data_IF_682410101314
#
_entry.id   IF_682410101314
#
_cell.length_a   1.000
_cell.length_b   1.000
_cell.length_c   1.000
_cell.angle_alpha   90.00
_cell.angle_beta   90.00
_cell.angle_gamma   90.00
#
_symmetry.space_group_name_H-M   'P 1'
#
loop_
_entity.id
_entity.type
_entity.pdbx_description
1 polymer ?
#
# COMPACT_ATOMS: atom_id res chain seq x y z
N UNK A 1 22.08 11.89 -1.23
CA UNK A 1 20.87 13.06 -1.56
C UNK A 1 19.75 12.25 -2.39
N UNK A 2 20.67 11.56 -3.79
CA UNK A 2 19.58 11.03 -4.28
C UNK A 2 18.46 9.67 -4.36
N UNK A 3 19.21 9.37 -2.61
CA UNK A 3 18.20 8.69 -2.19
C UNK A 3 17.12 9.04 -1.45
N UNK A 4 17.53 10.40 -0.97
CA UNK A 4 15.99 11.21 -0.45
C UNK A 4 15.01 11.46 -1.20
N UNK A 5 15.29 11.89 -2.03
CA UNK A 5 14.53 12.42 -3.27
C UNK A 5 13.73 10.96 -4.08
N UNK A 6 14.23 9.95 -4.35
CA UNK A 6 13.81 8.63 -4.74
C UNK A 6 13.15 8.17 -3.64
N UNK A 7 13.10 8.66 -2.26
CA UNK A 7 12.27 7.95 -1.68
C UNK A 7 10.79 9.09 -1.52
N UNK A 8 10.90 10.19 -1.78
CA UNK A 8 10.13 10.87 -1.75
C UNK A 8 9.29 10.78 -2.90
N UNK A 9 9.90 10.61 -4.16
CA UNK A 9 9.30 10.22 -5.96
C UNK A 9 8.59 9.07 -5.25
N UNK A 10 8.92 8.48 -4.73
CA UNK A 10 7.94 6.64 -4.83
C UNK A 10 6.70 7.52 -3.76
N UNK A 11 6.95 7.90 -2.63
CA UNK A 11 6.20 8.35 -1.27
C UNK A 11 5.06 8.83 -2.32
N UNK A 12 5.17 10.03 -3.32
CA UNK A 12 4.21 10.61 -3.65
C UNK A 12 3.58 9.76 -4.65
N UNK A 13 4.16 9.11 -5.38
CA UNK A 13 3.43 7.95 -6.39
C UNK A 13 2.39 6.89 -5.87
N UNK A 14 2.99 6.36 -4.47
CA UNK A 14 2.00 5.85 -3.48
C UNK A 14 0.73 6.56 -3.33
N UNK A 15 1.25 7.71 -2.41
CA UNK A 15 -0.10 8.20 -2.18
C UNK A 15 -0.92 8.49 -3.54
N UNK A 16 -0.19 9.39 -4.56
CA UNK A 16 -0.91 9.08 -5.60
C UNK A 16 -2.59 7.93 -6.48
N UNK A 17 -1.70 6.70 -6.24
CA UNK A 17 -2.34 5.53 -6.53
C UNK A 17 -3.19 4.98 -5.63
N UNK A 18 -3.04 5.25 -4.30
CA UNK A 18 -3.53 5.53 -3.12
C UNK A 18 -4.73 6.21 -3.25
N UNK A 19 -4.81 7.15 -3.54
CA UNK A 19 -6.28 8.41 -3.95
C UNK A 19 -6.52 7.95 -4.69
N UNK A 20 -6.03 7.64 -5.96
CA UNK A 20 -6.76 6.83 -7.19
C UNK A 20 -7.60 5.14 -7.11
N UNK A 21 -6.84 4.84 -6.23
CA UNK A 21 -7.74 3.42 -6.38
C UNK A 21 -8.87 3.93 -4.98
N UNK A 22 -9.08 4.94 -4.24
CA UNK A 22 -10.11 5.45 -3.28
C UNK A 22 -11.41 5.49 -4.20
N UNK A 23 -11.17 6.78 -5.45
CA UNK A 23 -11.70 7.41 -6.10
C UNK A 23 -12.15 6.62 -6.89
N UNK A 24 -11.79 5.62 -7.54
CA UNK A 24 -12.15 4.83 -7.90
C UNK A 24 -13.34 3.50 -7.69
N UNK A 25 -12.73 3.23 -6.56
CA UNK A 25 -14.18 2.05 -5.19
C UNK A 25 -15.46 3.03 -5.14
N UNK A 26 -14.74 4.33 -4.69
CA UNK A 26 -16.18 5.12 -4.08
C UNK A 26 -16.96 5.37 -5.39
N UNK A 27 -16.88 5.72 -6.42
CA UNK A 27 -17.30 5.88 -7.88
C UNK A 27 -18.10 4.71 -8.36
N UNK A 28 -17.66 3.27 -7.87
CA UNK A 28 -17.90 2.01 -9.08
C UNK A 28 -19.05 1.56 -7.71
N UNK A 29 -18.48 1.48 -6.09
CA UNK A 29 -19.66 1.14 -5.51
C UNK A 29 -21.06 2.04 -5.46
N UNK A 30 -20.40 3.25 -5.59
CA UNK A 30 -21.82 4.25 -5.43
C UNK A 30 -22.97 4.64 -6.84
N UNK A 31 -22.22 4.25 -8.18
CA UNK A 31 -22.63 4.22 -9.20
C UNK A 31 -23.04 2.58 -9.74
N UNK A 32 -23.24 1.45 -9.52
CA UNK A 32 -23.79 0.31 -9.95
C UNK A 32 -24.05 -0.76 -8.99
N UNK A 33 -25.05 -0.49 -8.87
CA UNK A 33 -26.11 -1.71 -8.10
C UNK A 33 -26.22 -3.18 -8.26
N UNK A 34 -24.86 -3.84 -9.35
CA UNK A 34 -24.74 -5.06 -10.17
C UNK A 34 -23.40 -5.53 -10.26
N UNK A 35 -23.08 -6.72 -9.67
CA UNK A 35 -21.85 -7.09 -9.94
C UNK A 35 -20.77 -6.63 -9.33
N UNK A 36 -20.98 -6.52 -8.31
CA UNK A 36 -19.56 -5.48 -7.72
C UNK A 36 -18.31 -6.67 -6.78
N UNK A 37 -18.24 -7.99 -7.18
CA UNK A 37 -17.02 -8.11 -6.88
C UNK A 37 -15.92 -8.34 -7.13
N UNK A 38 -15.97 -8.30 -8.66
CA UNK A 38 -14.53 -8.77 -9.51
C UNK A 38 -13.87 -7.14 -10.06
N UNK A 39 -14.95 -6.52 -10.12
CA UNK A 39 -13.99 -5.10 -10.49
C UNK A 39 -13.40 -4.50 -9.68
N UNK A 40 -13.75 -4.39 -8.30
CA UNK A 40 -12.84 -3.89 -6.87
C UNK A 40 -11.30 -4.96 -6.58
N UNK A 41 -11.48 -6.68 -7.17
CA UNK A 41 -10.47 -7.11 -6.61
C UNK A 41 -9.23 -6.77 -7.71
N UNK A 42 -10.22 -6.20 -9.63
CA UNK A 42 -8.76 -5.93 -10.37
C UNK A 42 -8.20 -4.67 -9.80
N UNK A 43 -8.65 -3.65 -9.67
CA UNK A 43 -8.09 -2.64 -8.81
C UNK A 43 -7.06 -2.84 -7.58
N UNK A 44 -7.44 -3.31 -6.87
CA UNK A 44 -6.80 -4.04 -5.58
C UNK A 44 -5.71 -4.61 -5.80
N UNK A 45 -5.54 -5.49 -6.96
CA UNK A 45 -4.65 -6.23 -7.52
C UNK A 45 -3.50 -5.08 -8.09
N UNK A 46 -4.15 -3.92 -9.06
CA UNK A 46 -3.17 -3.23 -9.82
C UNK A 46 -2.79 -2.34 -8.30
N UNK A 47 -3.60 -1.95 -7.41
CA UNK A 47 -2.57 -1.24 -6.72
C UNK A 47 -1.46 -1.79 -5.52
N UNK A 48 -1.88 -3.25 -5.05
CA UNK A 48 -1.00 -4.37 -4.73
C UNK A 48 0.37 -4.45 -5.67
N UNK A 49 0.13 -4.37 -6.61
CA UNK A 49 1.41 -4.42 -7.85
C UNK A 49 2.27 -3.50 -7.73
N UNK A 50 1.41 -2.30 -7.99
CA UNK A 50 2.24 -0.99 -7.64
C UNK A 50 2.67 -0.50 -6.51
N UNK A 51 1.88 -0.65 -5.33
CA UNK A 51 2.64 -0.52 -4.24
C UNK A 51 3.92 -1.22 -3.48
N UNK A 52 4.15 -2.87 -3.94
CA UNK A 52 5.36 -3.52 -3.92
C UNK A 52 6.40 -2.57 -4.39
N UNK A 53 6.40 -2.32 -5.90
CA UNK A 53 7.56 -2.02 -6.91
C UNK A 53 7.72 -0.50 -5.90
N UNK A 54 6.59 0.39 -5.15
CA UNK A 54 7.45 1.81 -4.72
C UNK A 54 7.46 1.85 -3.70
N UNK A 55 7.29 0.46 -2.65
CA UNK A 55 7.79 0.54 -1.17
C UNK A 55 8.01 -0.72 -0.99
N UNK A 56 9.00 -1.23 -1.48
CA UNK A 56 9.56 -2.76 -1.20
C UNK A 56 9.89 -3.01 -0.18
N UNK A 57 10.38 -1.81 0.82
CA UNK A 57 10.82 -1.81 2.40
C UNK A 57 9.74 -2.20 3.06
N UNK A 58 8.88 -1.71 2.86
CA UNK A 58 7.19 -2.37 3.77
C UNK A 58 7.66 -3.95 3.67
N UNK A 59 7.19 -4.30 2.63
CA UNK A 59 7.51 -5.90 2.47
C UNK A 59 8.40 -6.52 3.23
N UNK A 60 10.15 -6.00 2.95
CA UNK A 60 10.73 -6.83 3.78
C UNK A 60 11.09 -6.57 5.35
N UNK A 61 10.21 -5.72 5.74
CA UNK A 61 10.15 -5.07 7.68
C UNK A 61 8.93 -5.64 7.69
N UNK A 62 7.72 -5.96 6.86
CA UNK A 62 6.64 -6.49 7.33
C UNK A 62 6.82 -7.83 7.30
N UNK A 63 7.76 -9.21 6.54
CA UNK A 63 8.13 -10.03 6.62
C UNK A 63 8.57 -10.31 7.74
N UNK A 64 9.98 -9.07 8.29
CA UNK A 64 10.83 -9.43 9.54
C UNK A 64 10.17 -9.55 10.49
N UNK A 65 9.31 -8.91 10.73
CA UNK A 65 7.98 -8.47 11.86
C UNK A 65 7.38 -10.14 12.29
N UNK A 66 6.95 -10.48 10.90
CA UNK A 66 6.26 -11.48 11.35
C UNK A 66 6.54 -13.03 10.65
N UNK A 67 8.19 -12.53 10.52
CA UNK A 67 8.65 -14.08 10.15
C UNK A 67 9.11 -15.16 11.12
N UNK A 68 8.28 -15.37 12.69
CA UNK A 68 8.18 -16.09 13.79
C UNK A 68 6.77 -16.21 14.08
N UNK A 69 5.81 -15.70 13.02
CA UNK A 69 4.33 -16.12 13.05
C UNK A 69 3.98 -17.03 12.23
N UNK A 70 2.84 -17.95 13.06
CA UNK A 70 1.81 -18.64 11.83
C UNK A 70 1.92 -18.16 10.07
N UNK A 71 2.10 -19.19 9.49
CA UNK A 71 1.92 -18.79 7.97
C UNK A 71 1.08 -18.12 7.49
N UNK A 72 0.12 -18.37 8.06
CA UNK A 72 -1.36 -17.52 7.32
C UNK A 72 -1.41 -15.91 8.09
N UNK A 73 -0.74 -15.59 8.90
CA UNK A 73 -0.16 -14.73 9.74
C UNK A 73 0.40 -13.78 8.83
N UNK A 74 1.41 -14.66 8.40
CA UNK A 74 2.58 -13.84 7.17
C UNK A 74 1.92 -13.65 5.70
N UNK A 75 0.71 -14.53 5.28
CA UNK A 75 0.26 -14.11 4.40
C UNK A 75 -0.30 -12.72 4.21
N UNK A 76 -1.18 -12.72 5.18
CA UNK A 76 -2.79 -11.37 5.74
C UNK A 76 -1.78 -10.56 6.12
N UNK A 77 -0.69 -11.01 6.69
CA UNK A 77 -0.04 -9.52 7.03
C UNK A 77 0.98 -8.57 5.95
N UNK A 78 0.93 -9.45 4.80
CA UNK A 78 1.96 -8.67 3.93
C UNK A 78 0.72 -7.73 2.96
N UNK A 79 -0.24 -8.35 3.18
CA UNK A 79 -1.82 -7.76 2.25
C UNK A 79 -1.75 -6.63 3.23
N UNK A 80 -2.10 -6.48 4.34
CA UNK A 80 -2.67 -5.56 5.49
C UNK A 80 -1.61 -4.78 5.35
N UNK A 81 0.00 -4.97 4.96
CA UNK A 81 0.94 -3.44 5.16
C UNK A 81 1.14 -3.31 3.71
N UNK A 82 0.74 -3.79 2.59
CA UNK A 82 0.49 -2.90 1.58
C UNK A 82 -0.91 -1.87 1.43
N UNK A 83 -2.16 -2.24 1.95
CA UNK A 83 -3.05 -1.76 2.06
C UNK A 83 -2.32 -0.36 2.92
N UNK A 84 -2.25 -1.03 3.98
CA UNK A 84 -1.40 0.60 5.10
C UNK A 84 -0.20 1.25 4.53
N UNK A 85 0.08 0.89 3.50
CA UNK A 85 1.58 1.12 2.95
C UNK A 85 1.85 2.71 2.69
N UNK A 86 0.70 3.82 2.50
CA UNK A 86 1.68 5.05 2.14
C UNK A 86 0.98 5.66 3.85
N UNK A 87 0.02 4.95 4.17
CA UNK A 87 0.22 5.65 6.06
C UNK A 87 1.44 5.06 7.20
N UNK A 88 1.74 4.30 6.48
CA UNK A 88 3.16 3.51 7.45
C UNK A 88 4.50 4.34 6.73
N UNK A 89 4.25 4.54 5.51
CA UNK A 89 5.45 5.48 5.26
C UNK A 89 5.62 6.84 5.55
N UNK A 90 4.01 7.01 5.48
CA UNK A 90 4.11 8.69 5.63
C UNK A 90 4.50 8.80 7.41
N UNK A 91 4.06 7.73 8.17
CA UNK A 91 4.67 8.03 9.58
C UNK A 91 6.19 8.08 9.87
N UNK A 92 6.62 6.93 9.20
CA UNK A 92 7.97 6.73 9.24
C UNK A 92 8.58 8.42 9.05
N UNK A 93 7.98 9.01 8.02
CA UNK A 93 8.95 10.34 6.98
C UNK A 93 8.62 11.27 8.30
N UNK A 94 7.53 11.42 8.85
CA UNK A 94 7.38 12.71 9.89
C UNK A 94 8.11 12.06 11.04
N UNK A 95 8.01 10.78 11.76
CA UNK A 95 9.18 10.58 12.74
C UNK A 95 10.58 10.80 12.60
N UNK A 96 11.04 10.67 11.33
CA UNK A 96 12.20 10.93 10.79
C UNK A 96 12.86 12.26 10.93
N UNK A 97 11.68 13.32 11.10
CA UNK A 97 12.09 14.87 11.00
C UNK A 97 11.72 15.18 12.37
N UNK A 98 11.79 14.56 13.44
CA UNK A 98 11.53 14.81 14.81
C UNK A 98 13.15 14.84 15.96
N UNK A 99 13.65 13.74 15.34
CA UNK A 99 15.05 13.23 15.48
C UNK A 99 15.98 14.02 14.68
#
# INVERSE_FOLDING_TARGET
MEDKVMKLLSFIIGIFFFMFYIVIIDTVITSHEGSFLEFPYILLSIYFFISIFTFPLVSIEASEKTHNKHFLIKNYSLIAAYLMSPIWVGSKLLKNRED
#
